data_IF_976526181782
#
_entry.id   IF_976526181782
#
_cell.length_a   1.000
_cell.length_b   1.000
_cell.length_c   1.000
_cell.angle_alpha   90.00
_cell.angle_beta   90.00
_cell.angle_gamma   90.00
#
_symmetry.space_group_name_H-M   'P 1'
#
loop_
_entity.id
_entity.type
_entity.pdbx_description
1 polymer ?
#
# COMPACT_ATOMS: atom_id res chain seq x y z
N UNK A 1 1.42 -8.86 -2.94
CA UNK A 1 2.64 -6.89 -3.36
C UNK A 1 4.16 -7.44 -2.47
N UNK A 2 4.99 -6.76 -3.04
CA UNK A 2 6.65 -7.52 -2.54
C UNK A 2 6.55 -6.93 -1.05
N UNK A 3 6.10 -5.71 -0.51
CA UNK A 3 6.58 -5.18 0.89
C UNK A 3 5.56 -6.07 1.77
N UNK A 4 4.78 -6.15 1.20
CA UNK A 4 3.85 -7.74 2.41
C UNK A 4 3.83 -9.02 2.74
N UNK A 5 4.70 -9.66 1.08
CA UNK A 5 5.99 -10.95 0.82
C UNK A 5 6.98 -9.99 2.05
N UNK A 6 7.90 -9.40 2.13
CA UNK A 6 9.27 -9.00 2.78
C UNK A 6 8.17 -8.65 4.31
N UNK A 7 7.51 -8.42 4.78
CA UNK A 7 6.91 -7.99 6.45
C UNK A 7 6.30 -9.04 6.89
N UNK A 8 5.34 -9.90 6.08
CA UNK A 8 4.36 -10.82 6.27
C UNK A 8 4.93 -12.66 6.03
N UNK A 9 5.88 -12.69 5.32
CA UNK A 9 6.05 -13.67 5.14
C UNK A 9 6.98 -13.86 4.97
N UNK A 10 7.25 -15.52 5.98
CA UNK A 10 8.48 -16.57 6.38
C UNK A 10 9.09 -17.75 5.71
N UNK A 11 8.63 -17.86 4.25
CA UNK A 11 9.06 -18.50 3.67
C UNK A 11 10.65 -18.24 3.26
N UNK A 12 12.00 -19.38 3.38
CA UNK A 12 13.26 -18.69 3.09
C UNK A 12 13.37 -19.47 1.74
N UNK A 13 12.64 -18.53 0.86
CA UNK A 13 13.52 -18.28 -0.94
C UNK A 13 14.88 -17.24 -0.53
N UNK A 14 15.92 -18.04 -0.96
CA UNK A 14 17.41 -17.45 -1.53
C UNK A 14 17.19 -16.21 -3.16
N UNK A 15 18.25 -15.43 -2.95
CA UNK A 15 18.36 -15.14 -4.04
C UNK A 15 17.29 -13.69 -4.32
N UNK A 16 16.58 -13.26 -5.03
CA UNK A 16 15.71 -12.22 -5.28
C UNK A 16 14.55 -11.93 -3.76
N UNK A 17 14.01 -13.58 -3.49
CA UNK A 17 13.22 -12.95 -2.63
C UNK A 17 13.94 -12.43 -1.21
N UNK A 18 15.16 -13.42 -0.80
CA UNK A 18 16.01 -12.70 0.45
C UNK A 18 16.47 -11.58 0.39
N UNK A 19 17.02 -10.87 -0.86
CA UNK A 19 16.92 -9.42 -1.38
C UNK A 19 15.92 -8.44 -0.89
N UNK A 20 14.43 -8.79 -1.39
CA UNK A 20 13.45 -8.22 -0.90
C UNK A 20 13.24 -8.67 0.39
N UNK A 21 13.29 -9.30 1.62
CA UNK A 21 13.14 -9.21 3.13
C UNK A 21 14.29 -8.36 3.61
N UNK A 22 15.42 -8.16 2.89
CA UNK A 22 16.60 -7.63 3.25
C UNK A 22 16.18 -5.56 3.37
N UNK A 23 16.04 -5.79 1.95
CA UNK A 23 16.05 -4.28 1.84
C UNK A 23 14.58 -3.47 1.86
N UNK A 24 12.63 -4.48 2.41
CA UNK A 24 11.73 -3.74 2.50
C UNK A 24 11.27 -4.14 3.91
N UNK A 25 11.90 -4.83 4.59
CA UNK A 25 12.11 -4.74 6.11
C UNK A 25 13.11 -3.49 7.06
N UNK A 26 12.17 -2.15 7.12
CA UNK A 26 12.54 -1.19 7.91
C UNK A 26 11.46 -0.67 8.98
N UNK A 27 11.47 0.15 9.44
CA UNK A 27 11.21 0.79 10.89
C UNK A 27 9.81 1.85 9.73
N UNK A 28 8.83 1.16 10.74
CA UNK A 28 7.37 1.81 9.68
C UNK A 28 7.15 1.08 8.55
N UNK A 29 7.44 0.38 7.86
CA UNK A 29 6.76 -0.79 6.74
C UNK A 29 5.70 -1.45 7.25
N UNK A 30 5.58 -1.62 8.08
CA UNK A 30 3.96 -2.55 8.46
C UNK A 30 2.73 -1.21 8.05
N UNK A 31 3.07 0.09 8.76
CA UNK A 31 2.39 1.25 8.63
C UNK A 31 2.45 1.43 7.49
N UNK A 32 3.61 1.97 6.26
CA UNK A 32 3.18 2.02 5.18
C UNK A 32 2.49 0.86 4.14
N UNK A 33 2.67 -0.39 4.29
CA UNK A 33 2.06 -1.82 3.92
C UNK A 33 0.55 -1.41 4.28
N UNK A 34 -0.19 -0.86 5.31
CA UNK A 34 -1.13 -0.26 5.89
C UNK A 34 -2.02 0.49 4.91
N UNK A 35 -1.10 1.87 5.15
CA UNK A 35 -1.28 2.85 3.84
C UNK A 35 -1.56 2.79 2.65
N UNK A 36 -0.66 1.97 1.70
CA UNK A 36 -1.01 1.35 0.49
C UNK A 36 -1.75 0.19 -0.16
N UNK A 37 -2.23 -0.48 0.85
CA UNK A 37 -3.34 -1.44 1.17
C UNK A 37 -4.31 -0.76 1.02
N UNK A 38 -4.48 0.45 2.22
CA UNK A 38 -6.06 1.06 1.73
C UNK A 38 -5.73 1.91 0.67
N UNK A 39 -5.04 2.19 0.31
CA UNK A 39 -5.39 3.11 -1.20
C UNK A 39 -5.60 2.52 -2.36
N UNK A 40 -4.70 1.34 -2.40
CA UNK A 40 -5.43 -0.02 -3.65
C UNK A 40 -6.29 -0.19 -3.46
N UNK A 41 -7.26 -0.35 -2.21
CA UNK A 41 -8.44 -1.13 -2.25
C UNK A 41 -9.19 0.03 -2.41
N UNK A 42 -9.21 1.13 -2.24
CA UNK A 42 -10.30 2.42 -2.67
C UNK A 42 -10.18 2.57 -4.04
N UNK A 43 -9.07 2.70 -4.43
CA UNK A 43 -8.82 3.17 -6.40
C UNK A 43 -9.66 1.58 -6.92
N UNK A 44 -9.81 0.54 -6.44
CA UNK A 44 -9.86 -0.54 -6.95
C UNK A 44 -11.36 -0.79 -7.05
N UNK A 45 -12.33 -0.44 -5.94
CA UNK A 45 -13.99 -0.33 -5.84
C UNK A 45 -14.21 1.10 -6.10
N UNK A 46 -13.40 2.04 -6.60
CA UNK A 46 -14.02 3.05 -7.06
C UNK A 46 -13.68 3.98 -7.92
N UNK A 47 -12.41 3.73 -8.30
CA UNK A 47 -11.77 4.24 -9.63
C UNK A 47 -11.28 3.31 -10.83
N UNK A 48 -10.62 2.02 -10.72
CA UNK A 48 -10.07 1.35 -11.58
C UNK A 48 -10.92 0.34 -12.35
N UNK A 49 -11.54 -0.28 -11.28
CA UNK A 49 -12.36 -1.03 -12.15
C UNK A 49 -14.35 -0.16 -12.01
N UNK A 50 -14.32 0.31 -10.98
CA UNK A 50 -15.48 1.14 -10.42
C UNK A 50 -16.66 0.25 -9.96
N UNK A 51 -16.34 -0.91 -9.17
CA UNK A 51 -17.18 -1.76 -9.03
C UNK A 51 -18.59 -0.87 -7.99
N UNK A 52 -18.28 -0.18 -7.44
CA UNK A 52 -19.15 1.05 -6.60
C UNK A 52 -18.79 2.26 -7.07
N UNK A 53 -20.02 3.25 -7.76
CA UNK A 53 -19.92 4.73 -8.17
C UNK A 53 -19.76 5.44 -6.40
N UNK A 54 -18.07 6.39 -6.77
CA UNK A 54 -17.67 7.25 -5.78
C UNK A 54 -19.06 8.44 -5.47
N UNK A 55 -20.27 8.48 -4.94
CA UNK A 55 -20.82 9.20 -4.56
C UNK A 55 -20.59 9.71 -2.91
N UNK A 56 -19.73 9.86 -2.20
CA UNK A 56 -19.92 9.80 -0.82
C UNK A 56 -18.58 10.93 -0.86
N UNK A 57 -19.14 12.30 -1.07
CA UNK A 57 -17.34 13.30 -0.96
C UNK A 57 -16.82 13.38 -0.06
N UNK A 58 -17.07 12.74 1.22
CA UNK A 58 -16.25 13.13 2.82
C UNK A 58 -15.42 11.60 2.50
N UNK A 59 -15.47 10.42 2.04
CA UNK A 59 -14.97 9.72 2.30
C UNK A 59 -13.82 9.79 0.68
N UNK A 60 -14.75 10.23 -0.05
CA UNK A 60 -13.65 10.81 -1.57
C UNK A 60 -11.98 11.82 -0.73
N UNK A 61 -12.64 13.35 -0.07
CA UNK A 61 -11.61 13.91 0.49
C UNK A 61 -10.86 13.16 1.80
N UNK A 62 -11.23 12.47 2.34
CA UNK A 62 -10.45 11.74 3.24
C UNK A 62 -9.22 10.68 2.58
N UNK A 63 -10.02 9.64 1.79
CA UNK A 63 -8.77 8.73 0.69
C UNK A 63 -8.07 9.50 -0.25
N UNK A 64 -8.32 10.54 -0.27
CA UNK A 64 -7.52 12.11 -1.28
C UNK A 64 -6.24 12.17 -0.61
N UNK A 65 -6.75 12.79 0.84
CA UNK A 65 -5.69 13.09 1.99
C UNK A 65 -4.69 12.14 1.89
N UNK A 66 -5.64 11.16 2.15
CA UNK A 66 -4.29 10.14 2.68
C UNK A 66 -3.49 9.50 1.34
N UNK A 67 -4.13 9.90 0.28
CA UNK A 67 -2.92 9.18 -0.93
C UNK A 67 -2.08 10.37 -1.27
N UNK A 68 -2.64 11.41 -1.26
CA UNK A 68 -1.51 12.57 -1.30
C UNK A 68 -0.47 12.54 0.16
N UNK A 69 -0.34 12.18 1.27
CA UNK A 69 0.41 11.92 2.30
C UNK A 69 1.45 10.85 2.25
N UNK A 70 0.40 9.75 1.50
CA UNK A 70 1.33 8.56 1.15
C UNK A 70 2.71 8.69 0.06
N UNK A 71 1.73 9.40 -1.06
CA UNK A 71 3.20 9.88 -1.92
C UNK A 71 4.18 10.54 -1.53
N UNK A 72 3.93 11.77 -0.72
CA UNK A 72 4.75 12.94 0.09
C UNK A 72 5.58 11.67 0.51
N UNK A 73 4.86 10.36 1.43
CA UNK A 73 6.59 10.09 2.11
C UNK A 73 7.15 9.09 1.31
N UNK A 74 6.53 8.45 -0.34
CA UNK A 74 7.43 7.92 -0.78
C UNK A 74 8.03 8.22 -2.06
N UNK A 75 7.81 9.98 -2.41
CA UNK A 75 8.09 10.30 -3.38
C UNK A 75 9.68 11.10 -2.88
N UNK A 76 10.12 11.00 -1.68
CA UNK A 76 11.41 11.77 -1.07
C UNK A 76 12.02 10.61 -0.69
#
# INVERSE_FOLDING_TARGET
>A
MCLDYALNDTTKIGGVFEALQTQLRFQGGRKLLETVTRINDFRNTYIAHQEQELTDKNLAEQELKIWIEALHVIGK
#
